data_IF_737819919860
#
_entry.id   IF_737819919860
#
_cell.length_a   1.000
_cell.length_b   1.000
_cell.length_c   1.000
_cell.angle_alpha   90.00
_cell.angle_beta   90.00
_cell.angle_gamma   90.00
#
_symmetry.space_group_name_H-M   'P 1'
#
loop_
_entity.id
_entity.type
_entity.pdbx_description
1 polymer ?
#
# COMPACT_ATOMS: atom_id res chain seq x y z
N UNK A 1 -2.61 -22.91 -5.65
CA UNK A 1 -3.73 -22.63 -5.90
C UNK A 1 -4.28 -21.97 -7.28
N UNK A 2 -5.77 -22.17 -7.72
CA UNK A 2 -5.91 -21.82 -9.45
C UNK A 2 -6.64 -20.39 -8.85
N UNK A 3 -6.23 -19.40 -9.71
CA UNK A 3 -6.86 -18.15 -9.82
C UNK A 3 -7.17 -17.89 -11.27
N UNK A 4 -8.76 -18.03 -11.81
CA UNK A 4 -8.96 -17.30 -13.27
C UNK A 4 -8.35 -15.71 -13.23
N UNK A 5 -7.66 -16.03 -14.80
CA UNK A 5 -6.99 -14.82 -14.97
C UNK A 5 -7.59 -13.66 -15.04
N UNK A 6 -9.14 -13.85 -15.35
CA UNK A 6 -9.76 -12.98 -15.81
C UNK A 6 -10.08 -12.41 -14.26
N UNK A 7 -10.09 -13.41 -13.24
CA UNK A 7 -10.53 -12.67 -11.91
C UNK A 7 -9.96 -11.94 -11.41
N UNK A 8 -8.17 -12.39 -11.49
CA UNK A 8 -7.06 -11.66 -10.91
C UNK A 8 -7.23 -10.11 -11.88
N UNK A 9 -7.49 -10.33 -13.33
CA UNK A 9 -6.97 -8.63 -13.70
C UNK A 9 -7.94 -7.86 -13.43
N UNK A 10 -9.37 -8.57 -13.77
CA UNK A 10 -10.68 -7.41 -13.16
C UNK A 10 -10.93 -6.83 -11.18
N UNK A 11 -9.78 -7.87 -10.44
CA UNK A 11 -9.07 -7.56 -9.44
C UNK A 11 -8.13 -6.77 -9.05
N UNK A 12 -7.49 -6.73 -9.83
CA UNK A 12 -5.54 -5.76 -9.98
C UNK A 12 -6.63 -4.38 -10.48
N UNK A 13 -7.44 -4.54 -11.40
CA UNK A 13 -7.99 -2.78 -11.70
C UNK A 13 -8.82 -2.42 -10.83
N UNK A 14 -9.94 -3.26 -10.42
CA UNK A 14 -10.72 -2.70 -9.03
C UNK A 14 -10.01 -2.37 -7.94
N UNK A 15 -8.93 -2.93 -7.60
CA UNK A 15 -7.58 -2.76 -6.27
C UNK A 15 -6.97 -0.93 -6.68
N UNK A 16 -6.40 -1.15 -8.20
CA UNK A 16 -5.76 0.05 -8.86
C UNK A 16 -7.21 1.28 -8.07
N UNK A 17 -7.56 1.68 -8.96
CA UNK A 17 -8.81 2.50 -9.12
C UNK A 17 -9.57 2.53 -7.72
N UNK A 18 -9.45 1.59 -6.85
CA UNK A 18 -9.99 2.02 -5.82
C UNK A 18 -8.55 2.96 -4.64
N UNK A 19 -7.60 2.26 -4.82
CA UNK A 19 -6.54 3.17 -4.45
C UNK A 19 -6.66 4.96 -5.32
N UNK A 20 -6.68 4.99 -6.44
CA UNK A 20 -7.03 6.38 -6.68
C UNK A 20 -7.88 7.01 -6.19
N UNK A 21 -9.66 6.38 -5.87
CA UNK A 21 -10.25 6.57 -5.49
C UNK A 21 -10.01 7.13 -4.05
N UNK A 22 -9.61 6.13 -3.16
CA UNK A 22 -9.02 6.30 -1.33
C UNK A 22 -7.88 7.54 -1.66
N UNK A 23 -7.11 8.00 -2.32
CA UNK A 23 -6.47 9.37 -2.50
C UNK A 23 -6.88 10.45 -2.29
N UNK A 24 -8.53 10.93 -3.24
CA UNK A 24 -9.38 11.77 -2.64
C UNK A 24 -10.17 12.02 -1.42
N UNK A 25 -10.38 10.63 -0.96
CA UNK A 25 -11.36 9.99 0.41
C UNK A 25 -11.47 11.64 1.40
N UNK A 26 -10.15 11.42 1.99
CA UNK A 26 -10.01 12.50 3.08
C UNK A 26 -10.25 13.74 3.10
N UNK A 27 -9.99 13.94 1.66
CA UNK A 27 -9.78 15.42 0.81
C UNK A 27 -11.55 15.80 1.02
N UNK A 28 -12.21 14.81 0.22
CA UNK A 28 -13.63 15.01 0.16
C UNK A 28 -14.49 14.60 1.47
N UNK A 29 -14.03 14.35 2.52
CA UNK A 29 -14.73 13.57 3.72
C UNK A 29 -13.75 13.79 4.72
N UNK A 30 -13.05 14.85 5.32
CA UNK A 30 -12.38 15.07 6.52
C UNK A 30 -13.23 14.31 7.68
N UNK A 31 -12.33 13.10 8.15
CA UNK A 31 -12.84 12.68 9.59
C UNK A 31 -11.59 11.72 9.90
N UNK A 32 -11.93 10.78 11.19
CA UNK A 32 -10.89 10.61 11.59
C UNK A 32 -10.98 8.85 11.03
N UNK A 33 -12.00 8.75 10.55
CA UNK A 33 -12.20 7.01 9.69
C UNK A 33 -11.51 7.05 8.53
N UNK A 34 -11.97 8.43 7.70
CA UNK A 34 -11.37 8.20 6.12
C UNK A 34 -9.72 9.22 6.98
N UNK A 35 -9.35 9.53 7.61
CA UNK A 35 -8.00 9.44 7.96
C UNK A 35 -6.86 8.40 8.02
N UNK A 36 -7.79 7.41 8.24
CA UNK A 36 -6.72 6.06 8.50
C UNK A 36 -7.20 5.59 7.51
N UNK A 37 -7.69 5.51 6.55
CA UNK A 37 -7.83 4.61 5.17
C UNK A 37 -7.62 5.74 3.93
N UNK A 38 -7.36 6.56 3.88
CA UNK A 38 -7.06 7.81 2.90
C UNK A 38 -5.28 8.78 3.00
N UNK A 39 -4.95 8.84 2.47
CA UNK A 39 -3.84 9.86 2.80
C UNK A 39 -4.22 11.59 3.37
N UNK A 40 -3.93 11.57 4.49
CA UNK A 40 -4.12 12.90 5.34
C UNK A 40 -3.51 14.09 4.44
N UNK A 41 -1.95 13.58 3.81
CA UNK A 41 -0.96 14.38 3.06
C UNK A 41 -0.53 13.77 2.15
N UNK A 42 0.52 14.57 1.39
CA UNK A 42 1.25 14.07 0.20
C UNK A 42 2.82 13.12 1.11
N UNK A 43 2.45 12.88 2.11
CA UNK A 43 4.00 12.20 2.53
C UNK A 43 4.23 10.83 1.91
N UNK A 44 5.40 10.41 1.71
CA UNK A 44 5.52 8.88 1.26
C UNK A 44 4.94 8.09 2.02
N UNK A 45 4.81 8.05 3.69
CA UNK A 45 4.08 7.39 4.71
C UNK A 45 2.70 7.07 4.21
N UNK A 46 1.95 8.05 3.82
CA UNK A 46 0.77 8.61 3.36
C UNK A 46 0.03 7.44 2.68
N UNK A 47 1.30 7.70 1.14
CA UNK A 47 0.61 6.92 0.19
C UNK A 47 0.98 5.24 0.44
N UNK A 48 1.14 5.02 1.32
CA UNK A 48 1.47 3.14 1.91
C UNK A 48 -0.22 2.61 1.64
N UNK A 49 -1.08 3.61 2.22
CA UNK A 49 -2.56 3.54 2.40
C UNK A 49 -3.13 3.34 0.92
N UNK A 50 -2.78 3.39 -0.02
CA UNK A 50 -3.10 3.38 -1.44
C UNK A 50 -2.90 2.21 -1.66
N UNK A 51 -2.09 1.33 -1.03
CA UNK A 51 -1.60 -0.04 -2.00
C UNK A 51 -2.46 -0.82 -0.71
N UNK A 52 -2.19 -0.61 0.62
CA UNK A 52 -2.42 -1.14 1.46
C UNK A 52 -3.87 -1.67 1.49
N UNK A 53 -4.86 -0.44 1.76
CA UNK A 53 -5.93 -1.02 2.14
C UNK A 53 -6.96 -1.46 0.98
N UNK A 54 -6.74 -0.80 -0.83
CA UNK A 54 -7.05 -1.97 -1.86
C UNK A 54 -6.56 -3.37 -1.85
N UNK A 55 -5.35 -3.51 -1.94
CA UNK A 55 -4.77 -5.27 -1.70
C UNK A 55 -4.94 -5.85 -1.03
N UNK A 56 -5.17 -5.65 0.38
CA UNK A 56 -5.78 -6.17 1.61
C UNK A 56 -7.49 -6.38 1.26
N UNK A 57 -8.47 -6.03 0.71
CA UNK A 57 -9.73 -5.98 0.33
C UNK A 57 -9.76 -7.21 -1.00
N UNK A 58 -8.66 -7.05 -1.63
CA UNK A 58 -8.32 -7.96 -3.34
C UNK A 58 -7.82 -9.43 -2.37
N UNK A 59 -7.29 -9.14 -1.68
CA UNK A 59 -6.58 -10.91 -1.31
C UNK A 59 -7.60 -11.15 -0.66
N UNK A 60 -8.56 -10.35 0.84
CA UNK A 60 -9.35 -11.50 1.31
C UNK A 60 -10.76 -11.59 0.53
N UNK A 61 -10.84 -11.22 -0.44
CA UNK A 61 -12.03 -10.94 -1.30
C UNK A 61 -11.61 -12.26 -2.27
N UNK A 62 -10.77 -12.41 -2.62
CA UNK A 62 -10.25 -13.31 -3.89
C UNK A 62 -9.77 -14.64 -2.79
N UNK A 63 -9.66 -14.67 -1.77
CA UNK A 63 -9.58 -16.09 -1.04
C UNK A 63 -10.59 -16.05 0.17
N UNK A 64 -11.54 -15.99 0.01
CA UNK A 64 -13.07 -15.86 1.03
C UNK A 64 -13.61 -17.35 0.81
N UNK A 65 -13.15 -18.19 -0.03
CA UNK A 65 -13.54 -19.29 -0.27
C UNK A 65 -12.30 -20.29 -0.16
N UNK A 66 -11.47 -19.81 0.09
CA UNK A 66 -9.94 -20.86 0.08
C UNK A 66 -9.20 -20.68 1.33
N UNK A 67 -9.50 -21.53 2.04
CA UNK A 67 -9.00 -21.69 3.37
C UNK A 67 -7.61 -21.72 3.60
N UNK A 68 -7.19 -20.39 4.26
CA UNK A 68 -5.21 -20.44 4.16
C UNK A 68 -4.89 -19.70 2.73
N UNK A 69 -5.52 -19.83 2.01
CA UNK A 69 -5.05 -18.85 0.64
C UNK A 69 -5.11 -17.83 0.58
N UNK A 70 -5.02 -16.86 1.87
CA UNK A 70 -5.23 -15.47 1.98
C UNK A 70 -3.39 -15.48 2.44
N UNK A 71 -2.69 -16.13 2.95
CA UNK A 71 -1.86 -16.39 3.29
C UNK A 71 -0.24 -15.61 2.63
N UNK A 72 -0.18 -16.11 1.64
CA UNK A 72 0.38 -15.91 0.72
C UNK A 72 0.24 -14.65 0.10
N UNK A 73 -0.77 -13.87 0.35
CA UNK A 73 -0.95 -12.59 -0.03
C UNK A 73 -0.71 -11.36 1.36
N UNK A 74 -1.24 -11.76 2.41
CA UNK A 74 -0.92 -11.26 3.12
C UNK A 74 1.03 -11.17 3.58
N UNK A 75 1.47 -11.74 3.21
CA UNK A 75 3.33 -12.52 3.15
C UNK A 75 3.87 -10.95 2.11
N UNK A 76 2.82 -11.21 1.17
CA UNK A 76 3.25 -10.00 -0.11
C UNK A 76 3.42 -8.53 0.49
N UNK A 77 2.19 -8.53 0.65
CA UNK A 77 1.41 -7.09 1.61
C UNK A 77 2.75 -6.27 2.38
N UNK A 78 3.54 -6.72 2.96
CA UNK A 78 4.58 -6.01 3.70
C UNK A 78 5.53 -5.46 2.51
N UNK A 79 5.98 -6.30 1.14
CA UNK A 79 6.78 -6.35 0.60
C UNK A 79 6.24 -4.63 -0.52
N UNK A 80 5.18 -5.41 -0.80
CA UNK A 80 4.81 -3.84 -1.49
C UNK A 80 4.46 -2.73 -1.00
N UNK A 81 4.16 -2.71 0.51
CA UNK A 81 4.33 -1.23 1.32
C UNK A 81 5.71 -0.55 1.26
N UNK A 82 7.03 -1.87 1.77
CA UNK A 82 8.15 -1.25 1.28
C UNK A 82 8.72 -1.14 0.08
N UNK A 83 8.05 -1.81 -1.29
CA UNK A 83 8.60 -1.11 -2.12
C UNK A 83 7.97 0.15 -2.49
N UNK A 84 6.79 0.47 -2.36
CA UNK A 84 6.67 1.88 -2.47
C UNK A 84 6.90 2.69 -1.78
N UNK A 85 7.22 2.63 -0.36
CA UNK A 85 8.21 3.62 0.49
C UNK A 85 9.26 3.93 -0.21
N UNK A 86 10.72 2.42 -0.67
CA UNK A 86 11.48 2.47 -1.77
C UNK A 86 11.75 3.12 -2.54
N UNK A 87 10.47 2.67 -3.68
CA UNK A 87 10.36 3.75 -4.98
C UNK A 87 10.07 5.35 -4.83
N UNK A 88 9.39 5.62 -3.53
CA UNK A 88 9.08 7.30 -3.49
C UNK A 88 10.39 7.78 -2.40
N UNK A 89 10.82 6.91 -1.96
CA UNK A 89 12.24 7.65 -1.57
C UNK A 89 13.56 7.93 -2.29
N UNK A 90 13.84 6.33 -3.32
CA UNK A 90 14.49 7.08 -4.62
C UNK A 90 14.37 8.05 -5.09
N UNK A 91 12.43 8.28 -5.76
CA UNK A 91 12.68 9.23 -6.71
C UNK A 91 12.15 10.63 -6.54
N UNK A 92 11.66 10.54 -5.02
CA UNK A 92 11.61 12.10 -4.76
C UNK A 92 12.42 12.54 -3.51
N UNK A 93 13.15 11.69 -3.07
CA UNK A 93 13.87 12.51 -2.31
C UNK A 93 15.35 12.20 -2.65
N UNK A 94 15.85 11.25 -3.47
CA UNK A 94 17.25 10.87 -4.15
C UNK A 94 17.03 11.86 -5.72
N UNK A 95 16.13 11.95 -6.21
CA UNK A 95 16.39 12.09 -8.01
C UNK A 95 15.52 13.53 -7.48
N UNK A 96 15.03 14.13 -6.46
CA UNK A 96 13.88 15.59 -6.58
C UNK A 96 12.90 15.49 -7.75
N UNK A 97 12.13 13.94 -8.18
CA UNK A 97 11.23 14.02 -9.46
C UNK A 97 10.02 14.48 -8.54
N UNK A 98 9.01 15.11 -9.03
CA UNK A 98 8.02 15.68 -9.00
C UNK A 98 6.90 15.01 -10.13
N UNK A 99 7.30 14.25 -11.04
CA UNK A 99 6.15 13.81 -11.78
C UNK A 99 5.43 13.16 -11.83
N UNK A 100 4.32 13.32 -11.69
CA UNK A 100 2.88 12.28 -11.35
C UNK A 100 2.69 11.12 -11.91
N UNK A 101 2.84 11.67 -13.79
CA UNK A 101 3.21 10.22 -14.19
C UNK A 101 4.13 9.06 -13.93
N UNK A 102 5.37 9.46 -13.25
CA UNK A 102 6.29 8.50 -12.86
C UNK A 102 5.81 7.55 -11.17
N UNK A 103 4.53 8.37 -10.30
CA UNK A 103 4.05 7.79 -9.53
C UNK A 103 2.97 6.91 -9.83
N UNK A 104 2.43 7.37 -11.11
CA UNK A 104 1.37 6.22 -11.50
C UNK A 104 1.97 4.87 -12.03
N UNK A 105 3.22 5.29 -12.59
CA UNK A 105 3.78 3.65 -12.97
C UNK A 105 4.35 3.30 -11.99
N UNK A 106 5.32 3.32 -10.68
CA UNK A 106 5.04 3.07 -9.53
C UNK A 106 3.56 2.35 -8.60
N UNK A 107 2.96 2.96 -8.58
CA UNK A 107 1.97 2.33 -8.85
C UNK A 107 0.96 1.42 -8.91
N UNK A 108 1.15 1.67 -10.49
CA UNK A 108 0.62 0.28 -10.77
C UNK A 108 1.67 -0.94 -10.65
N UNK A 109 3.30 -0.73 -11.62
CA UNK A 109 4.02 -1.93 -10.90
C UNK A 109 4.14 -2.62 -9.67
N UNK A 110 3.65 -1.83 -8.87
CA UNK A 110 3.84 -2.77 -7.51
C UNK A 110 2.66 -3.01 -7.42
N UNK A 111 1.39 -2.89 -7.64
CA UNK A 111 -0.34 -3.42 -8.10
C UNK A 111 -0.08 -4.60 -8.65
N UNK A 112 0.70 -4.64 -9.83
CA UNK A 112 0.89 -5.54 -10.91
C UNK A 112 1.77 -6.98 -10.28
N UNK A 113 2.69 -6.28 -9.41
CA UNK A 113 3.64 -7.07 -8.23
C UNK A 113 2.70 -7.88 -7.51
N UNK A 114 2.20 -7.19 -6.68
CA UNK A 114 1.38 -7.69 -5.62
C UNK A 114 0.42 -8.32 -6.21
N UNK A 115 -0.20 -8.20 -7.51
CA UNK A 115 -1.12 -9.90 -7.91
C UNK A 115 -0.59 -11.07 -8.30
N UNK A 116 0.73 -10.89 -8.62
CA UNK A 116 1.32 -11.65 -9.39
C UNK A 116 2.12 -13.00 -8.78
N UNK A 117 2.99 -11.90 -7.49
CA UNK A 117 3.60 -12.63 -6.41
C UNK A 117 2.84 -13.58 -5.74
N UNK A 118 1.31 -13.22 -5.14
CA UNK A 118 1.30 -14.73 -4.03
C UNK A 118 1.00 -15.64 -4.59
N UNK A 119 0.54 -15.43 -6.47
CA UNK A 119 -0.25 -16.74 -7.20
C UNK A 119 1.87 -17.59 -7.26
N UNK A 120 2.61 -17.48 -7.20
CA UNK A 120 4.01 -17.89 -7.09
C UNK A 120 3.74 -18.99 -6.04
N UNK A 121 3.28 -18.76 -5.32
CA UNK A 121 3.58 -19.68 -3.73
C UNK A 121 2.15 -20.66 -3.61
N UNK A 122 2.88 -22.19 -4.02
CA UNK A 122 1.81 -23.58 -3.44
C UNK A 122 2.54 -24.09 -2.53
N UNK A 123 1.49 -24.71 -1.85
CA UNK A 123 1.87 -25.46 -0.45
C UNK A 123 0.40 -25.33 0.67
N UNK A 124 0.69 -26.34 1.47
CA UNK A 124 -0.06 -26.26 2.87
C UNK A 124 0.33 -24.99 3.66
N UNK A 125 -0.76 -23.62 3.93
CA UNK A 125 -0.41 -23.07 4.52
C UNK A 125 -1.02 -22.90 5.72
N UNK A 126 -0.18 -23.37 6.22
CA UNK A 126 -0.52 -24.29 7.67
C UNK A 126 0.62 -24.32 8.96
N UNK A 127 0.05 -24.20 9.98
CA UNK A 127 1.30 -24.49 11.01
C UNK A 127 1.51 -22.78 11.72
N UNK A 128 2.46 -22.53 12.53
CA UNK A 128 2.51 -21.57 13.39
C UNK A 128 3.41 -20.49 12.04
N UNK A 129 4.20 -20.61 11.81
CA UNK A 129 4.97 -19.60 10.59
C UNK A 129 4.08 -18.71 10.17
N UNK A 130 2.69 -19.56 9.74
CA UNK A 130 2.07 -18.55 8.64
C UNK A 130 0.81 -17.57 9.29
N UNK A 131 0.87 -17.78 10.87
CA UNK A 131 0.53 -16.63 11.53
C UNK A 131 1.49 -15.20 11.15
N UNK A 132 2.71 -15.63 10.95
CA UNK A 132 3.36 -14.80 10.81
C UNK A 132 3.00 -13.43 9.79
N UNK A 133 2.57 -13.62 8.46
CA UNK A 133 1.94 -12.76 7.39
C UNK A 133 0.69 -12.29 7.84
N UNK A 134 -0.22 -12.95 8.69
CA UNK A 134 -0.69 -12.10 9.71
C UNK A 134 -0.81 -11.22 10.77
N UNK A 135 0.25 -11.30 11.19
CA UNK A 135 0.43 -10.61 12.31
C UNK A 135 1.39 -9.22 11.54
N UNK A 136 2.21 -9.60 10.70
CA UNK A 136 2.91 -8.40 9.94
C UNK A 136 1.79 -7.46 9.51
N UNK A 137 0.78 -8.02 8.76
CA UNK A 137 -0.37 -7.18 8.14
C UNK A 137 -0.71 -6.51 9.04
N UNK A 138 -1.37 -7.04 10.51
CA UNK A 138 -2.26 -6.35 10.99
C UNK A 138 -1.16 -5.13 12.19
N UNK A 139 0.22 -5.87 12.38
CA UNK A 139 0.90 -4.57 13.04
C UNK A 139 1.46 -3.61 11.43
N UNK A 140 1.49 -3.75 10.50
CA UNK A 140 1.44 -3.01 9.54
C UNK A 140 0.08 -2.13 9.86
N UNK A 141 -0.89 -2.35 9.50
CA UNK A 141 -2.10 -1.89 10.16
C UNK A 141 -2.18 -0.55 11.30
N UNK A 142 -1.65 -1.03 12.68
CA UNK A 142 -1.19 -0.54 13.74
C UNK A 142 -0.58 0.63 13.49
N UNK A 143 0.51 0.36 12.65
CA UNK A 143 1.86 1.31 12.08
C UNK A 143 1.13 2.25 11.69
N UNK A 144 0.22 2.42 10.55
CA UNK A 144 -0.45 2.83 10.05
C UNK A 144 -1.33 4.02 10.73
N UNK A 145 -2.75 3.56 11.52
CA UNK A 145 -2.96 4.15 12.43
C UNK A 145 -2.35 4.92 12.94
N UNK A 146 -0.95 4.25 14.18
CA UNK A 146 -0.50 4.96 14.87
C UNK A 146 0.44 6.44 14.44
N UNK A 147 1.10 5.61 13.21
CA UNK A 147 1.80 7.05 12.53
C UNK A 147 1.23 8.20 11.57
N UNK A 148 0.02 7.78 11.27
CA UNK A 148 -0.86 8.55 11.21
C UNK A 148 -1.53 9.62 12.02
N UNK A 149 -1.79 9.44 13.27
CA UNK A 149 -2.13 10.19 14.08
C UNK A 149 -0.87 10.72 14.56
N UNK A 150 0.19 10.37 14.94
CA UNK A 150 1.73 10.57 15.52
C UNK A 150 2.28 10.36 14.76
N UNK A 151 2.92 11.46 13.37
CA UNK A 151 3.73 11.03 12.65
C UNK A 151 5.19 11.30 13.55
N UNK A 152 6.09 10.62 13.53
CA UNK A 152 7.46 11.06 13.40
C UNK A 152 8.36 12.53 12.65
N UNK A 153 9.02 13.37 12.99
CA UNK A 153 9.95 14.19 12.34
C UNK A 153 10.98 13.17 11.54
N UNK A 154 10.48 12.91 10.82
CA UNK A 154 11.21 12.21 9.65
C UNK A 154 11.40 12.25 8.46
N UNK A 155 11.66 12.32 7.12
CA UNK A 155 11.29 12.82 6.00
C UNK A 155 9.86 11.91 5.26
N UNK A 156 9.91 10.50 5.67
CA UNK A 156 8.71 10.04 5.27
C UNK A 156 7.44 10.35 5.40
N UNK A 157 7.73 11.17 6.70
CA UNK A 157 6.02 11.57 6.95
C UNK A 157 5.98 13.25 6.80
N UNK A 158 6.75 13.39 6.21
CA UNK A 158 6.78 14.92 5.91
C UNK A 158 5.76 15.42 4.71
N UNK A 159 5.12 16.25 4.59
CA UNK A 159 4.35 16.60 3.21
C UNK A 159 5.05 17.16 1.91
N UNK A 160 5.03 16.62 1.05
CA UNK A 160 6.07 16.73 0.01
C UNK A 160 5.52 17.64 -0.88
N UNK A 161 4.01 17.95 -1.05
CA UNK A 161 3.40 19.08 -1.64
C UNK A 161 4.02 20.35 -1.68
N UNK A 162 4.37 20.80 -0.08
CA UNK A 162 5.40 21.96 0.30
C UNK A 162 6.78 22.35 -0.28
N UNK A 163 7.07 21.03 -0.71
CA UNK A 163 8.85 20.99 -1.06
C UNK A 163 8.77 21.75 -2.43
N UNK A 164 7.85 22.12 -3.13
CA UNK A 164 7.67 23.48 -4.34
C UNK A 164 7.60 25.29 -3.58
N UNK A 165 7.55 25.07 -2.11
CA UNK A 165 7.53 26.32 -1.46
C UNK A 165 8.70 26.86 -1.07
N UNK A 166 9.48 26.80 -1.33
CA UNK A 166 10.84 27.71 -0.46
C UNK A 166 11.14 27.58 0.33
N UNK A 167 11.17 26.06 0.84
CA UNK A 167 11.73 25.47 2.58
C UNK A 167 13.15 24.74 2.09
N UNK A 168 14.30 25.27 2.16
CA UNK A 168 15.08 23.88 2.02
C UNK A 168 15.27 22.84 2.80
N UNK A 169 15.34 21.35 2.48
CA UNK A 169 15.00 20.36 3.65
C UNK A 169 16.39 20.40 4.31
N UNK A 170 16.36 20.27 5.42
CA UNK A 170 17.48 20.58 6.36
C UNK A 170 18.23 18.45 6.31
N UNK A 171 19.44 19.00 5.61
CA UNK A 171 19.73 17.77 5.71
C UNK A 171 20.12 17.15 7.17
#
# INVERSE_FOLDING_TARGET
MFYPKRQLILTCIAAMLAGCVLHFLYHWWPNPVTALVSPVNESLWEHVKLVFWPYLAAALILNRDRPGGVRPWLLTLPLLCGATLLLGWLYHVTLGGEALWVDLVFYAAVMVLGFWLPTRFSGPFRGARWLLPILAAALLALLIAWFTVRPPEALLFRDLSAVGSWLPLPC
#
